data_IF_462575300314
#
_entry.id   IF_462575300314
#
_cell.length_a   1.000
_cell.length_b   1.000
_cell.length_c   1.000
_cell.angle_alpha   90.00
_cell.angle_beta   90.00
_cell.angle_gamma   90.00
#
_symmetry.space_group_name_H-M   'P 1'
#
loop_
_entity.id
_entity.type
_entity.pdbx_description
1 polymer ?
#
# COMPACT_ATOMS: atom_id res chain seq x y z
N UNK A 1 -4.38 20.59 -10.36
CA UNK A 1 -5.24 19.51 -9.75
C UNK A 1 -6.55 19.19 -10.71
N UNK A 2 -7.34 20.52 -11.04
CA UNK A 2 -8.63 20.49 -10.94
C UNK A 2 -8.80 20.08 -12.72
N UNK A 3 -7.51 20.35 -13.86
CA UNK A 3 -7.79 20.11 -15.09
C UNK A 3 -7.51 18.67 -15.16
N UNK A 4 -6.24 18.14 -14.17
CA UNK A 4 -6.13 17.06 -14.58
C UNK A 4 -7.70 16.13 -13.94
N UNK A 5 -8.40 16.56 -12.62
CA UNK A 5 -9.52 15.46 -11.70
C UNK A 5 -10.75 15.83 -13.46
N UNK A 6 -10.76 16.86 -14.10
CA UNK A 6 -11.91 16.77 -15.00
C UNK A 6 -11.40 16.09 -16.21
N UNK A 7 -9.90 16.01 -16.76
CA UNK A 7 -9.19 15.43 -17.80
C UNK A 7 -9.79 13.88 -17.20
N UNK A 8 -9.12 13.48 -16.36
CA UNK A 8 -10.29 11.87 -15.55
C UNK A 8 -11.19 11.84 -15.78
N UNK A 9 -12.18 12.69 -15.39
CA UNK A 9 -13.39 12.68 -15.18
C UNK A 9 -14.62 12.63 -16.68
N UNK A 10 -13.86 13.05 -17.39
CA UNK A 10 -14.37 13.20 -19.28
C UNK A 10 -14.04 11.68 -19.73
N UNK A 11 -12.59 11.31 -19.40
CA UNK A 11 -12.15 10.06 -19.90
C UNK A 11 -12.51 9.07 -19.96
N UNK A 12 -12.83 8.67 -18.02
CA UNK A 12 -14.08 8.04 -17.57
C UNK A 12 -14.98 7.91 -17.84
N UNK A 13 -16.22 9.41 -18.36
CA UNK A 13 -17.02 8.87 -19.34
C UNK A 13 -17.47 8.77 -20.16
N UNK A 14 -16.38 8.84 -21.01
CA UNK A 14 -16.45 8.58 -22.34
C UNK A 14 -15.68 6.64 -22.79
N UNK A 15 -15.31 6.28 -21.63
CA UNK A 15 -14.94 5.00 -21.46
C UNK A 15 -15.49 4.18 -20.26
N UNK A 16 -17.04 4.42 -19.99
CA UNK A 16 -17.94 4.10 -18.98
C UNK A 16 -18.21 2.86 -19.58
N UNK A 17 -17.97 2.29 -19.83
CA UNK A 17 -18.81 0.61 -20.67
C UNK A 17 -17.22 -0.27 -20.24
N UNK A 18 -15.86 0.31 -20.27
CA UNK A 18 -15.11 -0.43 -19.80
C UNK A 18 -14.89 -1.38 -18.08
N UNK A 19 -15.56 -0.04 -17.16
CA UNK A 19 -16.18 -0.37 -15.63
C UNK A 19 -16.99 -1.25 -15.45
N UNK A 20 -16.23 -2.97 -15.26
CA UNK A 20 -17.08 -3.83 -14.84
C UNK A 20 -17.73 -3.63 -13.85
N UNK A 21 -19.14 -4.66 -13.91
CA UNK A 21 -19.62 -4.58 -13.33
C UNK A 21 -20.03 -5.66 -12.33
N UNK A 22 -19.31 -6.87 -12.53
CA UNK A 22 -19.07 -7.84 -11.46
C UNK A 22 -18.85 -7.03 -10.03
N UNK A 23 -19.04 -7.80 -8.96
CA UNK A 23 -18.41 -7.64 -7.20
C UNK A 23 -16.68 -8.14 -7.64
N UNK A 24 -15.80 -7.00 -6.57
CA UNK A 24 -14.56 -6.75 -6.60
C UNK A 24 -13.90 -6.50 -7.89
N UNK A 25 -14.93 -6.16 -8.73
CA UNK A 25 -13.63 -5.27 -10.04
C UNK A 25 -14.19 -4.10 -9.90
N UNK A 26 -12.91 -3.57 -10.81
CA UNK A 26 -13.28 -2.14 -10.89
C UNK A 26 -12.08 -1.50 -11.95
N UNK A 27 -12.51 -0.22 -12.67
CA UNK A 27 -11.71 0.15 -13.72
C UNK A 27 -10.44 1.21 -13.10
N UNK A 28 -9.04 0.33 -13.14
CA UNK A 28 -7.46 1.21 -12.90
C UNK A 28 -7.30 2.55 -13.38
N UNK A 29 -7.27 3.29 -13.47
CA UNK A 29 -6.47 4.47 -13.89
C UNK A 29 -5.25 4.58 -13.44
N UNK A 30 -4.13 4.83 -14.31
CA UNK A 30 -3.21 4.81 -14.70
C UNK A 30 -2.75 6.09 -15.04
N UNK A 31 -2.82 7.21 -14.89
CA UNK A 31 -1.94 8.64 -15.12
C UNK A 31 -0.25 8.30 -15.14
N UNK A 32 0.16 8.97 -16.36
CA UNK A 32 1.80 9.12 -16.29
C UNK A 32 2.29 10.18 -16.97
N UNK A 33 3.56 10.63 -16.11
CA UNK A 33 4.71 11.68 -16.96
C UNK A 33 5.84 11.04 -17.41
N UNK A 34 6.32 11.14 -18.37
CA UNK A 34 7.37 10.91 -19.12
C UNK A 34 8.28 12.07 -19.65
N UNK A 35 9.56 12.15 -19.76
CA UNK A 35 10.71 13.30 -20.33
C UNK A 35 10.45 12.69 -21.69
N UNK A 36 10.58 13.42 -22.64
CA UNK A 36 10.76 12.64 -23.78
C UNK A 36 11.82 14.32 -24.56
N UNK A 37 12.68 14.73 -24.06
CA UNK A 37 13.61 15.38 -24.75
C UNK A 37 14.52 14.49 -25.28
N UNK A 38 14.83 15.38 -26.63
CA UNK A 38 15.97 14.31 -27.58
C UNK A 38 17.17 14.89 -27.48
N UNK A 39 17.91 14.96 -26.01
CA UNK A 39 19.22 15.63 -25.50
C UNK A 39 19.76 14.06 -24.32
N UNK A 40 20.86 13.93 -24.77
CA UNK A 40 21.36 13.37 -24.18
C UNK A 40 22.24 13.92 -23.25
N UNK A 41 22.46 14.76 -22.89
CA UNK A 41 22.69 15.68 -21.37
C UNK A 41 21.66 15.31 -19.94
N UNK A 42 22.41 15.42 -19.24
CA UNK A 42 21.77 15.21 -17.84
C UNK A 42 21.08 16.33 -17.67
N UNK A 43 19.67 17.21 -17.77
CA UNK A 43 19.59 17.79 -17.20
C UNK A 43 17.69 18.06 -17.51
N UNK A 44 16.71 18.38 -16.28
CA UNK A 44 15.35 18.54 -16.61
C UNK A 44 14.73 18.43 -17.70
N UNK A 45 13.73 17.89 -18.31
CA UNK A 45 13.45 17.94 -19.53
C UNK A 45 12.64 18.99 -20.06
N UNK A 46 12.28 20.15 -20.94
CA UNK A 46 11.34 20.53 -21.59
C UNK A 46 10.12 20.86 -21.97
N UNK A 47 10.14 19.38 -22.41
CA UNK A 47 9.61 18.07 -22.93
C UNK A 47 8.29 17.33 -22.18
N UNK A 48 7.76 17.11 -22.37
CA UNK A 48 6.87 15.53 -21.40
C UNK A 48 5.53 14.90 -22.11
N UNK A 49 5.15 14.15 -22.02
CA UNK A 49 4.38 12.99 -22.29
C UNK A 49 3.59 12.94 -21.54
N UNK A 50 1.95 14.00 -20.64
CA UNK A 50 0.85 12.97 -19.74
C UNK A 50 0.08 12.22 -20.68
N UNK A 51 -0.03 11.28 -19.98
CA UNK A 51 -0.84 10.12 -20.64
C UNK A 51 -1.88 8.81 -19.56
N UNK A 52 -2.77 9.15 -19.94
CA UNK A 52 -3.65 7.92 -18.85
C UNK A 52 -4.04 6.65 -19.32
N UNK A 53 -3.90 5.60 -19.06
CA UNK A 53 -4.50 4.01 -19.44
C UNK A 53 -5.66 3.63 -18.41
N UNK A 54 -6.60 3.13 -19.04
CA UNK A 54 -7.33 2.96 -18.30
C UNK A 54 -7.62 0.92 -18.65
N UNK A 55 -7.48 0.23 -17.40
CA UNK A 55 -7.94 -1.16 -17.58
C UNK A 55 -8.60 -1.50 -16.32
N UNK A 56 -9.59 -2.45 -17.05
CA UNK A 56 -10.25 -3.18 -16.19
C UNK A 56 -9.48 -4.28 -15.41
N UNK A 57 -9.66 -4.42 -13.68
CA UNK A 57 -9.10 -5.48 -12.77
C UNK A 57 -9.85 -5.83 -11.72
N UNK A 58 -9.80 -7.14 -11.62
CA UNK A 58 -10.58 -8.04 -10.24
C UNK A 58 -9.66 -8.02 -9.31
N UNK A 59 -9.62 -9.42 -8.57
CA UNK A 59 -8.87 -9.41 -7.19
C UNK A 59 -7.71 -9.36 -7.72
N UNK A 60 -6.77 -8.45 -6.70
CA UNK A 60 -5.22 -8.49 -6.68
C UNK A 60 -4.52 -9.24 -6.54
N UNK A 61 -4.88 -10.41 -5.29
CA UNK A 61 -4.23 -11.81 -5.35
C UNK A 61 -4.96 -13.00 -5.84
N UNK A 62 -4.47 -14.02 -6.75
CA UNK A 62 -5.23 -14.91 -6.91
C UNK A 62 -5.71 -15.85 -6.14
N UNK A 63 -5.41 -15.81 -4.77
CA UNK A 63 -6.15 -16.16 -3.45
C UNK A 63 -7.01 -15.68 -2.93
N UNK A 64 -7.64 -14.26 -3.60
CA UNK A 64 -8.21 -13.78 -3.19
C UNK A 64 -7.68 -12.75 -1.75
N UNK A 65 -8.69 -12.25 -1.08
CA UNK A 65 -8.90 -11.62 0.35
C UNK A 65 -8.05 -13.02 1.00
N UNK A 66 -7.10 -13.04 1.30
CA UNK A 66 -6.15 -14.42 1.98
C UNK A 66 -4.65 -13.87 2.58
N UNK A 67 -4.33 -14.43 3.44
CA UNK A 67 -3.32 -13.64 4.68
C UNK A 67 -2.35 -13.61 3.54
N UNK A 68 -0.95 -12.59 3.78
CA UNK A 68 0.30 -13.19 2.41
C UNK A 68 1.55 -13.55 3.89
N UNK A 69 1.93 -13.89 3.20
CA UNK A 69 3.74 -14.24 3.63
C UNK A 69 4.85 -13.39 3.04
N UNK A 70 5.20 -12.63 4.55
CA UNK A 70 6.13 -11.15 4.23
C UNK A 70 7.15 -11.77 4.70
N UNK A 71 8.77 -11.53 3.84
CA UNK A 71 10.05 -11.42 4.28
C UNK A 71 10.65 -10.08 4.43
N UNK A 72 10.77 -9.81 5.75
CA UNK A 72 11.84 -8.69 6.08
C UNK A 72 13.50 -8.80 5.15
N UNK A 73 13.67 -8.12 4.60
CA UNK A 73 14.68 -7.27 3.89
C UNK A 73 15.33 -6.10 4.59
N UNK A 74 16.70 -6.75 5.07
CA UNK A 74 17.96 -6.46 5.53
C UNK A 74 18.94 -5.89 4.55
N UNK A 75 18.57 -6.68 3.44
CA UNK A 75 20.10 -6.02 2.37
C UNK A 75 19.60 -5.51 1.61
N UNK A 76 18.70 -5.07 1.01
CA UNK A 76 18.06 -3.88 -0.25
C UNK A 76 17.03 -3.14 0.57
N UNK A 77 17.72 -1.78 0.21
CA UNK A 77 16.53 -0.87 0.50
C UNK A 77 15.76 0.14 -0.58
N UNK A 78 14.85 0.23 0.22
CA UNK A 78 13.75 0.97 -1.31
C UNK A 78 13.84 2.13 -1.25
N UNK A 79 13.95 3.34 -0.12
CA UNK A 79 13.90 4.99 -0.24
C UNK A 79 15.11 5.07 1.02
N UNK A 80 15.53 6.21 1.02
CA UNK A 80 16.15 6.79 2.35
C UNK A 80 15.74 8.48 2.29
N UNK A 81 15.38 8.67 3.54
CA UNK A 81 15.59 10.75 3.28
C UNK A 81 16.15 11.15 2.69
N UNK A 82 15.61 12.05 2.16
CA UNK A 82 16.11 13.31 1.29
C UNK A 82 15.89 12.58 -0.26
N UNK A 83 15.92 10.99 -0.32
CA UNK A 83 15.70 10.31 -1.84
C UNK A 83 13.96 10.55 -2.13
N UNK A 84 13.79 9.57 -2.82
CA UNK A 84 12.85 9.81 -4.10
C UNK A 84 11.58 9.38 -3.50
N UNK A 85 11.94 8.16 -2.10
CA UNK A 85 10.89 7.79 -1.42
C UNK A 85 9.16 7.92 -1.18
N UNK A 86 8.93 9.32 -0.85
CA UNK A 86 7.90 10.06 -0.81
C UNK A 86 7.10 10.38 -2.04
N UNK A 87 8.16 10.29 -3.33
CA UNK A 87 7.09 10.51 -4.75
C UNK A 87 6.98 9.52 -5.49
N UNK A 88 5.96 9.03 -5.89
CA UNK A 88 5.48 7.59 -6.88
C UNK A 88 6.17 7.60 -8.54
N UNK A 89 7.55 7.68 -8.32
CA UNK A 89 8.30 7.80 -9.35
C UNK A 89 8.69 5.79 -9.72
N UNK A 90 8.93 6.27 -11.21
CA UNK A 90 9.66 4.61 -11.77
C UNK A 90 10.84 4.19 -11.04
N UNK A 91 11.69 4.65 -10.73
CA UNK A 91 13.09 4.38 -10.05
C UNK A 91 12.99 3.69 -8.82
N UNK A 92 12.27 3.82 -8.00
CA UNK A 92 11.69 3.92 -6.85
C UNK A 92 10.95 2.29 -6.98
N UNK A 93 10.45 2.12 -7.81
CA UNK A 93 9.75 0.65 -8.26
C UNK A 93 10.83 -0.10 -8.57
N UNK A 94 11.67 0.58 -9.43
CA UNK A 94 12.58 -0.55 -10.76
C UNK A 94 13.77 -1.36 -9.53
N UNK A 95 14.25 -0.16 -8.48
CA UNK A 95 15.27 -0.55 -7.68
C UNK A 95 14.83 -1.88 -6.66
N UNK A 96 13.18 -2.00 -6.38
CA UNK A 96 12.82 -2.67 -5.59
C UNK A 96 12.53 -4.26 -5.81
N UNK A 97 12.49 -4.28 -7.40
CA UNK A 97 12.08 -5.95 -8.22
C UNK A 97 13.76 -7.03 -7.45
N UNK A 98 14.37 -6.34 -7.37
CA UNK A 98 15.53 -7.58 -7.44
C UNK A 98 15.18 -8.24 -6.01
N UNK A 99 14.67 -7.57 -4.87
CA UNK A 99 14.40 -7.73 -3.19
C UNK A 99 12.96 -8.90 -3.85
N UNK A 100 11.79 -8.13 -4.04
CA UNK A 100 10.87 -9.23 -4.29
C UNK A 100 10.97 -10.50 -4.83
N UNK A 101 11.46 -10.31 -5.97
CA UNK A 101 12.29 -11.49 -6.93
C UNK A 101 12.95 -12.87 -6.19
N UNK A 102 13.72 -12.51 -4.74
CA UNK A 102 14.33 -13.23 -3.41
C UNK A 102 12.84 -13.52 -2.53
N UNK A 103 12.44 -12.81 -2.44
CA UNK A 103 11.19 -12.92 -1.32
C UNK A 103 10.41 -13.88 -2.18
N UNK A 104 10.15 -14.10 -3.51
CA UNK A 104 9.18 -14.86 -4.41
C UNK A 104 10.22 -16.47 -4.50
N UNK A 105 11.48 -16.23 -4.63
CA UNK A 105 11.99 -17.76 -4.72
C UNK A 105 11.94 -18.26 -3.45
N UNK A 106 12.04 -17.39 -2.31
CA UNK A 106 11.93 -18.42 -1.21
C UNK A 106 10.74 -18.27 -0.36
N UNK A 107 9.62 -18.49 -1.32
CA UNK A 107 7.89 -18.96 -0.99
C UNK A 107 7.53 -17.71 -0.19
N UNK A 108 7.86 -16.34 -0.18
CA UNK A 108 7.00 -15.03 0.51
C UNK A 108 6.17 -14.51 -0.67
N UNK A 109 5.30 -13.63 -0.49
CA UNK A 109 4.60 -12.86 -1.65
C UNK A 109 4.96 -11.73 -2.04
N UNK A 110 5.57 -10.99 -0.56
CA UNK A 110 5.83 -9.90 -0.80
C UNK A 110 7.10 -9.46 0.41
N UNK A 111 7.77 -8.35 0.04
CA UNK A 111 8.78 -7.66 0.88
C UNK A 111 8.58 -6.85 2.19
N UNK A 112 9.10 -6.95 3.44
CA UNK A 112 8.65 -6.05 4.32
C UNK A 112 9.90 -5.70 4.00
N UNK A 113 10.17 -3.96 4.31
CA UNK A 113 11.17 -2.80 3.89
C UNK A 113 11.45 -2.30 5.15
N UNK A 114 12.81 -2.72 5.59
CA UNK A 114 13.40 -1.41 6.97
C UNK A 114 13.78 -0.47 6.05
N UNK A 115 14.18 0.71 7.05
CA UNK A 115 14.32 2.57 6.87
C UNK A 115 16.14 1.63 6.18
N UNK A 116 16.01 2.59 5.10
CA UNK A 116 17.22 2.41 4.28
C UNK A 116 18.60 3.10 5.19
N UNK A 117 18.54 3.88 6.56
CA UNK A 117 19.75 4.09 7.11
C UNK A 117 20.40 3.29 8.20
N UNK A 118 19.76 2.71 9.19
CA UNK A 118 19.96 1.79 10.34
C UNK A 118 19.64 0.75 10.23
N UNK A 119 18.75 0.24 9.26
CA UNK A 119 18.28 -1.10 8.82
C UNK A 119 17.92 -1.93 9.80
N UNK A 120 16.78 -1.20 10.49
CA UNK A 120 16.28 -1.37 12.15
C UNK A 120 15.10 -0.50 11.60
N UNK A 121 14.19 0.11 11.31
CA UNK A 121 12.90 0.48 11.76
C UNK A 121 11.40 0.13 10.52
N UNK A 122 10.88 -0.65 10.62
CA UNK A 122 9.84 -0.89 10.02
C UNK A 122 9.23 0.57 8.94
N UNK A 123 9.38 -0.03 7.27
CA UNK A 123 8.63 1.52 6.91
C UNK A 123 7.52 1.15 5.80
N UNK A 124 7.80 -0.17 5.11
CA UNK A 124 6.62 -0.60 3.92
C UNK A 124 6.13 -2.34 3.31
N UNK A 125 5.41 -2.40 3.18
CA UNK A 125 5.36 -3.57 2.48
C UNK A 125 4.82 -3.76 0.97
N UNK A 126 5.88 -4.38 0.31
CA UNK A 126 6.30 -4.28 -1.18
C UNK A 126 5.98 -2.65 -1.57
N UNK A 127 4.99 -2.71 -2.05
CA UNK A 127 4.61 -1.49 -2.24
C UNK A 127 3.07 -0.57 -2.02
N UNK A 128 2.96 -1.58 -0.54
CA UNK A 128 2.03 -1.08 0.00
C UNK A 128 2.51 -0.12 1.76
N UNK A 129 1.57 0.63 2.26
CA UNK A 129 1.80 1.12 3.53
C UNK A 129 1.67 -0.03 4.68
N UNK A 130 2.30 0.00 5.68
CA UNK A 130 2.43 -1.34 6.34
C UNK A 130 1.69 -0.49 8.06
N UNK A 131 0.90 -1.73 8.64
CA UNK A 131 0.38 -1.52 10.07
C UNK A 131 0.30 -2.74 10.66
N UNK A 132 0.16 -2.58 11.84
CA UNK A 132 0.64 -3.26 13.16
C UNK A 132 -0.95 -2.76 14.24
N UNK A 133 -1.57 -4.35 14.68
CA UNK A 133 -2.78 -3.74 15.54
C UNK A 133 -2.18 -4.54 17.03
N UNK A 134 -1.97 -3.70 17.69
CA UNK A 134 -1.82 -3.99 19.45
C UNK A 134 -2.96 -3.77 20.28
N UNK A 135 -4.02 -4.80 20.48
CA UNK A 135 -4.96 -4.69 21.29
C UNK A 135 -6.40 -3.50 20.73
N UNK A 136 -6.18 -2.34 21.28
CA UNK A 136 -7.24 -1.20 20.30
C UNK A 136 -6.03 -0.11 19.84
N UNK A 137 -4.78 -0.47 20.04
CA UNK A 137 -3.92 0.25 19.08
C UNK A 137 -3.89 -0.22 17.82
N UNK A 138 -3.81 1.11 16.63
CA UNK A 138 -2.98 0.73 15.24
C UNK A 138 -2.18 1.56 15.40
N UNK A 139 -0.75 0.96 14.91
CA UNK A 139 0.39 1.30 14.37
C UNK A 139 1.12 1.26 13.42
N UNK A 140 1.44 2.62 12.70
CA UNK A 140 2.09 2.53 11.25
C UNK A 140 3.53 3.21 11.57
N UNK A 141 4.11 3.25 10.52
CA UNK A 141 5.38 3.95 10.41
C UNK A 141 5.34 5.59 10.20
N UNK A 142 5.57 6.54 10.55
CA UNK A 142 5.82 7.58 10.76
C UNK A 142 5.86 8.28 9.18
N UNK A 143 5.76 9.30 8.52
CA UNK A 143 5.55 9.84 7.37
C UNK A 143 7.36 10.67 7.42
N UNK A 144 8.59 10.18 7.57
CA UNK A 144 10.13 10.66 7.65
C UNK A 144 10.77 10.99 6.60
N UNK A 145 10.28 11.28 5.16
CA UNK A 145 10.76 11.68 3.81
C UNK A 145 10.98 10.23 2.99
N UNK A 146 11.01 9.38 3.60
CA UNK A 146 11.24 7.59 2.96
C UNK A 146 10.15 6.99 2.59
N UNK A 147 8.84 7.48 3.61
CA UNK A 147 7.43 6.35 2.77
C UNK A 147 6.61 7.52 1.94
N UNK A 148 6.04 6.41 1.13
CA UNK A 148 5.30 6.94 0.31
C UNK A 148 3.79 7.44 1.50
N UNK A 149 3.03 8.55 1.26
CA UNK A 149 2.24 9.16 1.86
C UNK A 149 0.69 8.78 1.12
N UNK A 150 0.50 7.24 1.30
CA UNK A 150 -0.35 6.64 0.65
C UNK A 150 -2.13 7.15 1.11
N UNK A 151 -3.00 7.22 0.20
CA UNK A 151 -4.21 7.71 0.07
C UNK A 151 -5.57 6.58 0.88
N UNK A 152 -4.96 5.64 0.75
CA UNK A 152 -5.29 4.17 1.44
C UNK A 152 -4.95 4.30 3.00
N UNK A 153 -3.86 4.88 3.18
CA UNK A 153 -3.03 5.05 4.08
C UNK A 153 -4.02 5.67 5.55
N UNK A 154 -4.48 7.01 4.99
CA UNK A 154 -5.21 7.96 5.50
C UNK A 154 -6.77 7.62 5.84
N UNK A 155 -7.20 7.11 4.81
CA UNK A 155 -8.38 6.57 5.05
C UNK A 155 -8.54 5.38 6.15
N UNK A 156 -7.70 4.36 6.46
CA UNK A 156 -7.44 3.31 7.11
C UNK A 156 -7.43 4.16 8.52
N UNK A 157 -6.33 5.20 8.75
CA UNK A 157 -6.55 5.67 9.82
C UNK A 157 -7.51 6.04 10.33
N UNK A 158 -8.19 6.92 9.29
CA UNK A 158 -9.48 8.06 9.61
C UNK A 158 -10.78 6.67 10.02
N UNK A 159 -10.88 5.73 9.52
CA UNK A 159 -11.55 4.79 9.57
C UNK A 159 -11.16 3.68 10.69
N UNK A 160 -10.04 3.66 11.52
CA UNK A 160 -9.97 2.85 12.38
C UNK A 160 -10.16 3.42 13.79
N UNK A 161 -9.76 5.63 13.74
CA UNK A 161 -10.22 6.12 15.13
C UNK A 161 -11.77 6.18 15.22
N UNK A 162 -12.80 6.41 14.02
CA UNK A 162 -14.23 5.92 14.13
C UNK A 162 -14.44 4.95 14.48
N UNK A 163 -13.69 3.67 14.55
CA UNK A 163 -13.96 2.29 15.00
C UNK A 163 -13.77 2.10 16.33
N UNK A 164 -12.96 2.75 16.97
CA UNK A 164 -12.46 3.08 18.74
C UNK A 164 -10.90 2.69 19.09
N UNK A 165 -10.45 2.81 17.70
CA UNK A 165 -8.93 2.40 17.93
C UNK A 165 -8.13 3.83 17.83
N UNK A 166 -6.98 3.74 18.46
CA UNK A 166 -5.98 4.81 18.63
C UNK A 166 -5.00 4.57 17.91
N UNK A 167 -4.89 5.40 17.12
CA UNK A 167 -3.70 5.35 16.23
C UNK A 167 -2.46 5.98 16.48
N UNK A 168 -1.58 5.21 16.36
CA UNK A 168 0.32 5.70 16.32
C UNK A 168 0.96 5.50 15.21
N UNK A 169 1.66 6.77 14.92
CA UNK A 169 2.48 6.85 13.84
C UNK A 169 3.88 6.65 14.81
N UNK A 170 4.49 5.57 14.99
CA UNK A 170 5.55 5.74 15.63
C UNK A 170 6.78 4.84 14.59
N UNK A 171 7.87 5.23 15.37
CA UNK A 171 8.84 3.81 14.14
C UNK A 171 8.66 3.07 15.07
N UNK A 172 8.75 1.61 14.40
CA UNK A 172 9.01 0.03 15.41
C UNK A 172 10.24 -0.70 14.95
N UNK A 173 11.18 -0.77 15.55
CA UNK A 173 12.15 -1.55 15.52
C UNK A 173 12.26 -3.04 14.98
N UNK A 174 12.21 -3.67 14.10
CA UNK A 174 12.15 -5.02 13.94
C UNK A 174 12.23 -5.99 15.04
N UNK A 175 13.44 -5.92 15.79
CA UNK A 175 13.67 -6.69 16.93
C UNK A 175 12.59 -6.39 18.08
N UNK A 176 11.87 -5.06 18.31
CA UNK A 176 10.40 -4.57 19.13
C UNK A 176 9.46 -5.50 18.39
N UNK A 177 9.24 -5.55 16.96
CA UNK A 177 8.12 -6.39 16.13
C UNK A 177 8.48 -7.52 16.71
N UNK A 178 9.25 -8.50 16.27
CA UNK A 178 9.65 -9.76 16.89
C UNK A 178 9.36 -10.14 18.05
N UNK A 179 9.92 -9.31 18.82
CA UNK A 179 9.39 -9.92 20.65
C UNK A 179 8.09 -9.63 20.45
N UNK A 180 7.35 -8.77 20.48
CA UNK A 180 5.97 -8.52 20.24
C UNK A 180 4.95 -9.10 19.79
N UNK A 181 5.56 -9.77 18.60
CA UNK A 181 4.75 -11.08 17.86
C UNK A 181 4.98 -12.11 18.60
N UNK A 182 6.05 -12.49 19.29
CA UNK A 182 6.05 -14.06 19.92
C UNK A 182 5.35 -13.73 21.84
N UNK A 183 5.14 -12.37 21.52
CA UNK A 183 4.47 -12.17 23.13
C UNK A 183 2.96 -11.88 22.81
N UNK A 184 2.77 -12.31 21.55
CA UNK A 184 1.45 -12.83 21.23
C UNK A 184 0.39 -11.17 21.34
N UNK A 185 1.24 -10.27 21.51
CA UNK A 185 1.23 -8.72 21.64
C UNK A 185 0.30 -7.69 20.08
N UNK A 186 1.12 -8.46 19.20
CA UNK A 186 0.89 -8.38 17.75
C UNK A 186 -0.55 -8.84 17.40
N UNK A 187 -2.09 -8.60 17.33
CA UNK A 187 -3.18 -9.59 17.30
C UNK A 187 -2.96 -9.44 15.94
N UNK A 188 -2.91 -8.48 14.74
CA UNK A 188 -3.40 -8.32 13.65
C UNK A 188 -1.99 -7.58 12.64
N UNK A 189 -2.47 -7.71 11.68
CA UNK A 189 -1.57 -6.84 10.46
C UNK A 189 -1.75 -6.81 9.48
N UNK A 190 -1.45 -5.73 8.53
CA UNK A 190 -1.97 -5.77 7.33
C UNK A 190 -1.43 -4.64 6.19
N UNK A 191 -0.98 -4.39 4.99
CA UNK A 191 -0.65 -3.69 4.13
C UNK A 191 -2.09 -2.85 3.59
N UNK A 192 -1.74 -1.62 3.19
CA UNK A 192 -2.73 -0.66 2.71
C UNK A 192 -2.08 -0.28 1.47
N UNK A 193 -2.65 0.30 0.37
CA UNK A 193 -2.92 0.54 -0.85
C UNK A 193 -3.82 -0.06 -2.14
N UNK A 194 -3.96 1.16 -2.89
CA UNK A 194 -5.15 1.65 -4.07
C UNK A 194 -5.24 0.01 -4.67
N UNK A 195 -4.45 -0.82 -4.72
CA UNK A 195 -4.46 -2.00 -5.92
C UNK A 195 -5.53 -3.00 -4.98
N UNK A 196 -4.91 -3.48 -3.85
CA UNK A 196 -5.75 -4.51 -3.09
C UNK A 196 -6.53 -3.75 -1.38
N UNK A 197 -6.42 -2.92 -2.15
CA UNK A 197 -7.54 -2.01 -0.60
C UNK A 197 -6.65 -2.06 0.89
N UNK A 198 -6.69 -3.04 1.25
CA UNK A 198 -6.15 -3.91 2.30
C UNK A 198 -5.44 -5.34 2.23
N UNK A 199 -4.33 -5.90 2.46
CA UNK A 199 -3.75 -6.87 2.22
C UNK A 199 -3.24 -7.40 3.76
N UNK A 200 -4.25 -8.72 4.27
CA UNK A 200 -3.80 -9.11 5.48
C UNK A 200 -2.12 -9.81 5.62
N UNK A 201 -1.97 -9.98 6.29
CA UNK A 201 -0.27 -10.67 7.03
C UNK A 201 -0.46 -11.36 7.82
N UNK A 202 -0.29 -12.60 7.34
CA UNK A 202 -0.13 -13.75 7.90
C UNK A 202 0.73 -14.41 8.83
N UNK A 203 2.08 -14.46 8.39
CA UNK A 203 3.06 -14.15 8.53
C UNK A 203 3.75 -13.47 8.06
N UNK A 204 5.17 -13.56 9.07
CA UNK A 204 6.30 -12.37 8.70
C UNK A 204 7.43 -13.31 8.84
N UNK A 205 8.47 -12.90 8.28
CA UNK A 205 9.77 -13.66 8.53
C UNK A 205 11.13 -12.91 8.19
N UNK A 206 11.57 -13.28 9.74
CA UNK A 206 13.04 -12.50 9.71
C UNK A 206 14.37 -13.71 10.10
N UNK A 207 15.33 -13.03 9.39
CA UNK A 207 16.43 -14.25 9.35
C UNK A 207 16.22 -14.90 9.51
N UNK A 208 15.42 -15.65 8.76
CA UNK A 208 15.20 -17.36 8.59
C UNK A 208 14.04 -17.70 9.50
N UNK A 209 13.59 -16.82 10.67
CA UNK A 209 12.56 -17.32 11.45
C UNK A 209 10.77 -16.90 10.89
N UNK A 210 10.05 -17.74 10.37
CA UNK A 210 8.69 -17.25 10.59
C UNK A 210 8.39 -17.51 11.44
N UNK A 211 7.22 -16.34 11.42
CA UNK A 211 6.78 -16.10 12.99
C UNK A 211 5.17 -15.65 11.95
N UNK A 212 4.74 -16.26 12.97
CA UNK A 212 2.79 -16.15 13.04
C UNK A 212 1.77 -14.93 13.45
N UNK A 213 1.46 -13.76 12.42
CA UNK A 213 1.03 -12.82 13.30
C UNK A 213 -0.69 -13.35 14.22
N UNK A 214 -1.00 -13.17 15.11
CA UNK A 214 -2.47 -13.62 16.00
C UNK A 214 -2.54 -14.97 15.94
N UNK A 215 -3.52 -15.29 14.54
CA UNK A 215 -3.60 -17.00 14.44
C UNK A 215 -3.22 -17.16 13.21
N UNK A 216 -2.85 -16.33 12.18
CA UNK A 216 -2.39 -16.15 10.84
C UNK A 216 -3.46 -16.08 10.32
N UNK A 217 -4.82 -15.67 10.06
CA UNK A 217 -5.92 -15.39 9.45
C UNK A 217 -6.28 -14.22 9.31
N UNK A 218 -6.56 -13.79 9.03
CA UNK A 218 -7.95 -11.77 8.87
C UNK A 218 -7.96 -12.10 10.02
N UNK A 219 -7.21 -10.86 10.70
CA UNK A 219 -8.11 -10.37 11.98
C UNK A 219 -9.63 -9.35 11.41
N UNK A 220 -9.79 -9.29 12.83
CA UNK A 220 -11.29 -8.43 12.42
C UNK A 220 -11.21 -7.60 12.62
N UNK A 221 -10.64 -6.40 12.94
CA UNK A 221 -10.08 -4.72 12.40
C UNK A 221 -10.00 -5.13 10.88
N UNK A 222 -8.60 -6.13 10.56
CA UNK A 222 -8.24 -5.97 9.36
C UNK A 222 -9.62 -5.99 7.77
N UNK A 223 -10.59 -7.17 8.32
CA UNK A 223 -11.59 -7.79 7.62
C UNK A 223 -12.81 -6.52 7.84
N UNK A 224 -12.81 -5.64 9.03
CA UNK A 224 -14.26 -4.65 8.73
C UNK A 224 -13.49 -3.54 8.19
N UNK A 225 -12.24 -2.92 8.47
CA UNK A 225 -11.77 -2.03 7.48
C UNK A 225 -11.78 -2.50 5.67
N UNK A 226 -11.23 -3.42 5.33
CA UNK A 226 -11.75 -4.19 3.68
C UNK A 226 -13.11 -3.83 3.54
N UNK A 227 -14.06 -4.05 4.51
CA UNK A 227 -15.64 -4.60 4.38
C UNK A 227 -16.35 -2.97 3.88
N UNK A 228 -15.83 -1.88 4.82
CA UNK A 228 -16.03 -0.64 4.86
C UNK A 228 -15.29 0.06 4.14
N UNK A 229 -14.37 -0.39 3.87
CA UNK A 229 -13.81 0.75 2.69
C UNK A 229 -14.29 0.54 1.25
N UNK A 230 -14.02 -0.73 0.78
CA UNK A 230 -14.73 -1.22 -0.27
C UNK A 230 -16.15 -0.80 -0.74
N UNK A 231 -17.19 -0.94 0.49
CA UNK A 231 -18.50 -0.71 0.70
C UNK A 231 -18.66 0.75 0.28
N UNK A 232 -17.48 1.47 0.78
CA UNK A 232 -17.96 3.39 0.62
C UNK A 232 -17.52 3.50 -1.06
N UNK A 233 -16.24 2.55 -1.82
CA UNK A 233 -16.06 2.93 -2.96
C UNK A 233 -17.53 2.38 -3.70
N UNK A 234 -17.57 1.36 -3.57
CA UNK A 234 -19.18 0.71 -4.50
C UNK A 234 -20.23 1.14 -3.99
N UNK A 235 -20.27 2.66 -3.16
CA UNK A 235 -21.76 3.07 -2.31
C UNK A 235 -22.74 2.15 -1.74
N UNK A 236 -22.33 1.12 -0.98
CA UNK A 236 -22.76 0.11 -0.65
C UNK A 236 -23.42 0.75 1.19
N UNK A 237 -21.99 1.58 1.60
CA UNK A 237 -22.16 2.09 2.45
C UNK A 237 -21.99 3.88 2.66
N UNK A 238 -22.37 4.41 3.15
CA UNK A 238 -22.62 5.92 3.28
C UNK A 238 -20.96 6.69 3.23
N UNK A 239 -21.09 7.36 2.60
CA UNK A 239 -19.58 8.00 2.27
C UNK A 239 -20.18 9.50 3.19
N UNK A 240 -19.56 9.49 4.94
CA UNK A 240 -19.59 10.39 5.93
C UNK A 240 -18.31 11.01 5.70
N UNK A 241 -17.10 11.20 4.67
CA UNK A 241 -15.96 11.45 4.78
C UNK A 241 -15.63 11.92 3.30
N UNK A 242 -17.07 12.31 2.71
CA UNK A 242 -17.18 12.89 1.44
C UNK A 242 -15.60 12.42 0.12
N UNK A 243 -15.22 11.03 0.09
CA UNK A 243 -14.21 10.74 -0.42
C UNK A 243 -14.62 10.19 -2.27
N UNK A 244 -15.50 10.15 -1.97
CA UNK A 244 -16.31 9.36 -3.39
C UNK A 244 -16.97 10.35 -3.89
N UNK A 245 -16.08 10.44 -5.42
CA UNK A 245 -16.96 11.67 -6.40
C UNK A 245 -17.14 10.63 -7.29
N UNK A 246 -19.37 10.88 -7.53
CA UNK A 246 -19.64 10.41 -8.10
C UNK A 246 -19.45 11.20 -9.94
N UNK A 247 -18.93 10.46 -10.91
CA UNK A 247 -18.78 10.91 -12.55
C UNK A 247 -20.68 10.41 -13.07
N UNK A 248 -21.00 11.68 -13.52
CA UNK A 248 -22.17 11.93 -14.40
C UNK A 248 -21.50 11.90 -15.92
#
# INVERSE_FOLDING_TARGET
EDLFLEGISQLVRLEKDWVPGSEGTSLYIRPAVIAVEPVLGVKPSDHYYFFVIMSPVGAYYAAGFNPVKILVEDTYVRAVPGGTGEAKTGGNYAASLKAAQIAKKKGFDQVLWLDGCDKKYIEEVGSMNMFFVYEDVVVTAPLTGSILKGVTRDSVMKLADTMGFRIEERQIAIDELVADIRAGKVKEAFGSGTAAVITPVGVLSYKDEPLTVGNGGVGKLTQKLYDTLTGIQYGKIPDTFKWVRKIS
#
